data_IF_614013518827
#
_entry.id   IF_614013518827
#
_cell.length_a   1.000
_cell.length_b   1.000
_cell.length_c   1.000
_cell.angle_alpha   90.00
_cell.angle_beta   90.00
_cell.angle_gamma   90.00
#
_symmetry.space_group_name_H-M   'P 1'
#
loop_
_entity.id
_entity.type
_entity.pdbx_description
1 polymer ?
#
# COMPACT_ATOMS: atom_id res chain seq x y z
N UNK A 1 23.19 3.34 -3.66
CA UNK A 1 22.95 4.90 -3.21
C UNK A 1 21.51 4.48 -3.04
N UNK A 2 20.79 4.92 -1.97
CA UNK A 2 18.93 4.77 -1.74
C UNK A 2 19.23 6.08 -2.91
N UNK A 3 17.49 5.63 -3.62
CA UNK A 3 17.21 6.78 -4.29
C UNK A 3 16.17 7.87 -3.81
N UNK A 4 16.21 8.83 -3.70
CA UNK A 4 15.42 9.49 -2.88
C UNK A 4 14.38 10.36 -4.15
N UNK A 5 12.83 10.14 -4.40
CA UNK A 5 12.17 10.28 -5.54
C UNK A 5 11.29 11.60 -4.59
N UNK A 6 10.92 12.86 -5.12
CA UNK A 6 9.86 13.95 -5.04
C UNK A 6 8.20 12.94 -5.61
N UNK A 7 8.25 12.04 -5.13
CA UNK A 7 6.55 11.43 -5.69
C UNK A 7 5.44 12.10 -5.08
N UNK A 8 4.64 12.02 -5.74
CA UNK A 8 3.20 12.84 -5.44
C UNK A 8 2.73 11.55 -4.42
N UNK A 9 3.03 12.52 -3.16
CA UNK A 9 2.90 11.02 -1.64
C UNK A 9 1.37 12.45 -1.20
N UNK A 10 0.18 11.83 -1.02
CA UNK A 10 -1.03 12.41 -0.40
C UNK A 10 -1.04 11.61 1.15
N UNK A 11 -0.58 12.71 1.88
CA UNK A 11 -0.86 11.80 3.17
C UNK A 11 -2.00 12.33 4.19
N UNK A 12 -2.76 11.82 4.46
CA UNK A 12 -4.38 12.30 5.42
C UNK A 12 -3.58 13.58 6.28
N UNK A 13 -4.92 13.77 7.13
CA UNK A 13 -4.23 14.63 8.05
C UNK A 13 -3.71 14.14 9.27
N UNK A 14 -3.42 14.92 10.56
CA UNK A 14 -2.42 14.02 11.74
C UNK A 14 -3.17 12.79 12.18
N UNK A 15 -4.74 13.00 12.20
CA UNK A 15 -5.36 12.04 12.81
C UNK A 15 -5.45 10.59 12.03
N UNK A 16 -5.64 11.14 10.54
CA UNK A 16 -5.70 9.92 9.44
C UNK A 16 -5.11 8.82 9.65
N UNK A 17 -5.22 7.73 8.95
CA UNK A 17 -4.27 6.84 9.19
C UNK A 17 -4.01 5.79 7.61
N UNK A 18 -3.96 7.20 7.02
CA UNK A 18 -3.81 6.60 5.22
C UNK A 18 -2.78 7.64 4.35
N UNK A 19 -1.94 6.81 3.37
CA UNK A 19 -0.92 7.69 2.76
C UNK A 19 -1.08 7.13 0.90
N UNK A 20 -1.35 8.40 0.36
CA UNK A 20 -1.71 7.84 -1.18
C UNK A 20 -0.36 7.96 -1.83
N UNK A 21 0.24 7.07 -3.00
CA UNK A 21 1.06 7.31 -3.76
C UNK A 21 0.60 6.75 -5.34
N UNK A 22 1.26 7.61 -5.70
CA UNK A 22 1.34 6.87 -7.45
C UNK A 22 1.81 5.77 -7.79
N UNK A 23 1.11 4.86 -8.77
CA UNK A 23 0.99 3.67 -8.74
C UNK A 23 2.35 3.54 -9.68
N UNK A 24 3.29 4.15 -10.03
CA UNK A 24 4.64 3.91 -10.21
C UNK A 24 5.62 3.38 -9.23
N UNK A 25 5.14 4.47 -8.02
CA UNK A 25 5.94 4.05 -6.92
C UNK A 25 5.46 2.79 -6.31
N UNK A 26 4.71 2.17 -6.26
CA UNK A 26 3.88 1.10 -6.02
C UNK A 26 4.12 -0.25 -5.92
N UNK A 27 4.32 0.67 -7.47
CA UNK A 27 4.90 -0.82 -8.51
C UNK A 27 5.87 -1.30 -8.74
N UNK A 28 6.72 0.00 -8.20
CA UNK A 28 8.40 -0.02 -8.04
C UNK A 28 8.50 -0.88 -7.06
N UNK A 29 7.95 -0.37 -5.58
CA UNK A 29 8.22 -0.81 -4.52
C UNK A 29 8.20 -2.45 -4.50
N UNK A 30 6.46 -2.69 -5.07
CA UNK A 30 6.43 -4.43 -5.22
C UNK A 30 7.54 -5.08 -5.88
N UNK A 31 8.17 -4.63 -6.87
CA UNK A 31 9.02 -5.13 -8.04
C UNK A 31 9.86 -5.30 -7.19
N UNK A 32 10.65 -4.07 -6.41
CA UNK A 32 12.02 -4.51 -5.74
C UNK A 32 11.62 -5.77 -4.82
N UNK A 33 10.25 -5.63 -3.97
CA UNK A 33 10.50 -6.57 -3.23
C UNK A 33 10.12 -8.04 -3.43
N UNK A 34 9.44 -8.64 -4.50
CA UNK A 34 9.93 -9.41 -5.07
C UNK A 34 10.92 -10.26 -5.66
N UNK A 35 11.63 -9.34 -6.22
CA UNK A 35 12.75 -9.67 -6.85
C UNK A 35 14.08 -9.95 -5.19
N UNK A 36 13.83 -9.17 -4.25
CA UNK A 36 14.40 -9.63 -2.95
C UNK A 36 14.07 -11.18 -2.06
N UNK A 37 12.59 -11.28 -2.32
CA UNK A 37 12.33 -12.85 -1.96
C UNK A 37 12.31 -13.72 -2.94
N UNK A 38 12.77 -13.42 -3.95
CA UNK A 38 12.57 -14.42 -4.78
C UNK A 38 11.97 -14.81 -5.91
N UNK A 39 11.84 -15.82 -7.21
CA UNK A 39 10.33 -15.56 -7.97
C UNK A 39 9.72 -16.99 -7.37
N UNK A 40 9.67 -17.71 -6.55
CA UNK A 40 9.40 -19.01 -6.25
C UNK A 40 7.80 -18.34 -5.41
N UNK A 41 8.33 -17.29 -5.25
CA UNK A 41 6.86 -16.88 -4.19
C UNK A 41 5.67 -16.22 -5.84
N UNK A 42 6.49 -15.75 -6.99
CA UNK A 42 5.73 -15.22 -8.27
C UNK A 42 4.08 -15.48 -8.43
N UNK A 43 3.90 -16.74 -8.39
CA UNK A 43 2.81 -17.15 -8.89
C UNK A 43 1.75 -17.18 -8.27
N UNK A 44 1.56 -16.58 -6.89
CA UNK A 44 0.54 -16.75 -5.77
C UNK A 44 0.72 -15.01 -5.87
N UNK A 45 1.94 -14.00 -6.31
CA UNK A 45 1.78 -12.22 -5.84
C UNK A 45 1.06 -11.76 -7.59
N UNK A 46 1.04 -12.07 -8.24
CA UNK A 46 0.56 -11.53 -9.48
C UNK A 46 -1.14 -11.33 -9.52
N UNK A 47 -1.91 -12.06 -8.91
CA UNK A 47 -3.18 -11.70 -8.14
C UNK A 47 -3.57 -11.00 -6.84
N UNK A 48 -2.05 -10.62 -5.97
CA UNK A 48 -2.39 -9.78 -4.89
C UNK A 48 -2.44 -8.39 -5.31
N UNK A 49 -3.24 -7.87 -5.29
CA UNK A 49 -3.79 -6.11 -5.39
C UNK A 49 -2.83 -5.79 -3.98
N UNK A 50 -2.73 -6.40 -3.07
CA UNK A 50 -2.16 -6.08 -2.01
C UNK A 50 -0.80 -6.11 -1.38
N UNK A 51 -0.15 -5.50 -0.51
CA UNK A 51 1.04 -6.08 -0.04
C UNK A 51 1.29 -6.00 1.50
N UNK A 52 1.49 -6.38 2.34
CA UNK A 52 1.85 -6.59 3.63
C UNK A 52 3.24 -5.46 4.08
N UNK A 53 2.77 -4.80 4.80
CA UNK A 53 3.97 -3.74 5.33
C UNK A 53 4.10 -3.58 6.88
N UNK A 54 4.93 -2.48 7.03
CA UNK A 54 5.22 -2.34 8.56
C UNK A 54 5.39 -0.87 8.35
N UNK A 55 4.73 0.02 9.61
CA UNK A 55 4.71 1.05 9.79
C UNK A 55 5.84 1.77 11.03
N UNK A 56 7.27 2.16 11.22
CA UNK A 56 7.71 2.28 12.18
C UNK A 56 7.51 3.65 12.16
N UNK A 57 6.91 4.14 13.85
CA UNK A 57 6.72 5.47 14.17
C UNK A 57 8.02 6.01 14.57
N UNK A 58 8.95 5.58 15.43
CA UNK A 58 10.34 6.39 15.57
C UNK A 58 10.78 7.31 14.07
N UNK A 59 11.03 6.08 12.90
CA UNK A 59 11.49 6.94 11.91
C UNK A 59 10.58 6.88 10.64
N UNK A 60 9.08 6.94 11.06
CA UNK A 60 8.24 7.48 10.13
C UNK A 60 8.58 6.68 8.30
N UNK A 61 8.38 5.61 8.62
CA UNK A 61 8.94 5.00 7.33
C UNK A 61 8.11 3.32 7.51
N UNK A 62 7.50 3.46 5.97
CA UNK A 62 7.05 1.94 5.39
C UNK A 62 7.82 1.06 5.63
N UNK A 63 7.93 -0.10 5.63
CA UNK A 63 8.81 -0.97 4.96
C UNK A 63 8.08 -2.87 5.17
N UNK A 64 8.72 -3.59 4.17
CA UNK A 64 8.11 -4.98 3.87
C UNK A 64 8.29 -6.07 5.71
N UNK A 65 7.27 -6.36 5.48
CA UNK A 65 7.56 -6.87 6.91
C UNK A 65 8.76 -7.76 7.32
N UNK A 66 9.41 -8.16 6.20
CA UNK A 66 10.55 -9.34 6.47
C UNK A 66 11.39 -8.83 5.75
N UNK A 67 11.73 -7.65 4.95
CA UNK A 67 12.28 -6.94 4.70
C UNK A 67 13.01 -5.49 5.30
N UNK A 68 14.90 -5.15 5.06
CA UNK A 68 14.65 -4.17 5.65
C UNK A 68 14.77 -2.77 4.64
N UNK A 69 14.48 -3.08 3.45
CA UNK A 69 14.90 -2.49 2.34
C UNK A 69 13.43 -2.94 0.74
N UNK A 70 13.17 -2.25 -0.12
CA UNK A 70 12.87 -0.78 -0.12
C UNK A 70 11.98 -0.33 1.30
N UNK A 71 12.00 0.89 1.56
CA UNK A 71 11.14 1.96 2.64
C UNK A 71 10.49 2.64 1.55
N UNK A 72 9.41 3.36 2.23
CA UNK A 72 8.43 4.43 1.91
C UNK A 72 8.71 5.65 3.00
N UNK A 73 9.62 6.66 2.77
CA UNK A 73 9.97 7.43 4.37
C UNK A 73 8.27 8.14 3.95
N UNK A 74 7.95 8.91 4.91
CA UNK A 74 6.96 10.23 5.23
C UNK A 74 7.15 11.07 6.16
N UNK A 75 6.84 12.38 5.60
CA UNK A 75 6.86 13.63 6.67
C UNK A 75 6.26 13.31 8.22
N UNK A 76 5.41 12.96 8.25
CA UNK A 76 4.43 13.14 9.51
C UNK A 76 4.29 11.30 10.50
N UNK A 77 3.82 11.37 11.09
CA UNK A 77 3.38 10.12 12.22
C UNK A 77 1.85 9.74 11.32
N UNK A 78 1.51 8.58 11.31
CA UNK A 78 0.01 7.90 11.04
C UNK A 78 -0.09 7.60 12.50
N UNK A 79 -2.12 8.26 12.80
CA UNK A 79 -2.78 7.68 14.05
C UNK A 79 -1.84 8.08 15.19
N UNK A 80 -2.96 7.66 16.23
CA UNK A 80 -2.31 7.60 17.56
C UNK A 80 -1.42 6.04 18.10
N UNK A 81 -0.11 6.32 18.02
CA UNK A 81 0.51 5.13 18.09
C UNK A 81 0.70 4.12 18.90
N UNK A 82 0.54 3.11 19.39
CA UNK A 82 0.52 2.30 20.86
C UNK A 82 1.57 1.44 21.15
N UNK A 83 2.53 1.75 20.18
CA UNK A 83 3.86 1.02 19.74
C UNK A 83 4.82 1.86 18.92
N UNK A 84 6.10 0.89 18.36
CA UNK A 84 7.33 1.76 17.76
C UNK A 84 6.40 1.37 16.70
N UNK A 85 6.04 -0.18 16.30
CA UNK A 85 5.97 -0.31 14.95
C UNK A 85 4.00 -0.63 14.74
N UNK A 86 3.43 -0.35 13.74
CA UNK A 86 1.88 -0.80 13.13
C UNK A 86 2.00 -1.59 12.36
N UNK A 87 1.19 -2.45 12.13
CA UNK A 87 0.62 -3.30 10.65
C UNK A 87 0.33 -2.06 9.75
N UNK A 88 0.65 -2.34 8.37
CA UNK A 88 -0.34 -1.66 7.39
C UNK A 88 -0.20 -2.20 6.18
N UNK A 89 -0.61 -1.86 5.59
CA UNK A 89 -1.60 -2.36 4.33
C UNK A 89 -1.00 -1.72 3.27
N UNK A 90 -0.34 -1.85 1.76
CA UNK A 90 -0.25 -1.67 0.19
C UNK A 90 -1.11 -1.74 -0.23
N UNK A 91 -2.24 -1.15 -0.85
CA UNK A 91 -3.03 -1.09 -1.85
C UNK A 91 -2.48 -0.99 -3.36
N UNK A 92 -2.76 -1.98 -4.25
CA UNK A 92 -1.83 -1.88 -5.63
C UNK A 92 -2.68 -1.41 -6.63
N UNK A 93 -4.28 -1.74 -6.68
CA UNK A 93 -5.26 -1.37 -7.42
C UNK A 93 -6.00 0.26 -7.58
N UNK A 94 -6.29 0.50 -8.23
CA UNK A 94 -6.84 2.03 -8.92
C UNK A 94 -5.89 2.79 -9.48
N UNK A 95 -6.66 4.56 -9.49
CA UNK A 95 -5.91 5.12 -10.20
C UNK A 95 -4.74 5.56 -9.05
N UNK A 96 -4.82 5.38 -7.97
CA UNK A 96 -3.72 5.73 -6.75
C UNK A 96 -4.00 4.78 -5.83
N UNK A 97 -2.24 4.17 -5.31
CA UNK A 97 -1.83 2.96 -4.57
C UNK A 97 -2.07 3.68 -3.43
N UNK A 98 -2.70 2.99 -2.09
CA UNK A 98 -2.85 3.59 -0.98
C UNK A 98 -2.48 3.19 0.30
N UNK A 99 -2.07 3.07 1.12
CA UNK A 99 -1.31 2.37 2.16
C UNK A 99 -1.92 2.68 3.74
N UNK A 100 -2.71 2.08 4.29
CA UNK A 100 -3.44 1.88 5.66
C UNK A 100 -2.80 1.23 6.70
N UNK A 101 -3.09 1.79 7.83
CA UNK A 101 -2.44 1.48 9.10
C UNK A 101 -3.82 0.10 9.38
N UNK A 102 -3.26 -1.21 9.40
CA UNK A 102 -4.20 -2.24 9.54
C UNK A 102 -4.73 -1.94 10.92
N UNK A 103 -6.36 -2.32 11.14
CA UNK A 103 -7.23 -2.20 11.82
C UNK A 103 -8.03 -0.84 12.67
N UNK A 104 -7.71 0.18 11.56
CA UNK A 104 -8.21 1.72 11.42
C UNK A 104 -9.11 1.84 10.39
N UNK A 105 -10.21 2.91 10.42
CA UNK A 105 -11.36 3.27 10.01
C UNK A 105 -11.04 2.96 8.47
N UNK A 106 -9.68 3.18 8.04
CA UNK A 106 -9.33 4.03 7.01
C UNK A 106 -8.78 2.74 6.22
N UNK A 107 -8.19 1.75 6.83
CA UNK A 107 -8.46 0.28 6.36
C UNK A 107 -9.44 -0.97 5.71
N UNK A 108 -10.85 -0.02 6.69
CA UNK A 108 -11.81 -1.03 6.51
C UNK A 108 -12.35 0.11 5.35
N UNK A 109 -12.71 1.01 4.90
CA UNK A 109 -12.65 2.37 3.87
C UNK A 109 -11.95 1.57 2.35
N UNK A 110 -11.17 1.75 2.58
CA UNK A 110 -10.27 1.28 1.56
C UNK A 110 -10.49 -0.04 0.90
N UNK A 111 -9.97 -1.16 1.79
CA UNK A 111 -10.68 -2.56 1.31
C UNK A 111 -12.28 -2.68 0.75
N UNK A 112 -13.30 -1.87 1.50
CA UNK A 112 -14.61 -1.91 0.44
C UNK A 112 -14.34 -1.09 -0.57
N UNK A 113 -13.89 -0.04 -0.48
CA UNK A 113 -13.90 0.39 -1.75
C UNK A 113 -13.30 -0.11 -2.89
N UNK A 114 -12.17 -0.65 -2.71
CA UNK A 114 -11.60 -1.62 -3.95
C UNK A 114 -11.99 -2.82 -4.30
N UNK A 115 -13.02 -3.73 -2.70
CA UNK A 115 -14.00 -4.68 -3.53
C UNK A 115 -15.30 -4.48 -4.12
N UNK A 116 -15.74 -2.97 -3.70
CA UNK A 116 -16.90 -2.94 -4.64
C UNK A 116 -16.48 -2.05 -6.25
N UNK A 117 -15.29 -1.69 -6.15
CA UNK A 117 -14.57 -1.38 -8.24
C UNK A 117 -14.66 -2.86 -8.53
N UNK A 118 -14.41 -3.19 -8.07
CA UNK A 118 -13.77 -4.69 -8.61
C UNK A 118 -15.40 -5.21 -9.11
N UNK A 119 -15.88 -5.53 -7.86
CA UNK A 119 -17.58 -5.77 -7.77
C UNK A 119 -18.49 -5.26 -9.40
N UNK A 120 -18.63 -3.75 -9.38
CA UNK A 120 -18.72 -2.44 -10.63
C UNK A 120 -18.30 -2.72 -12.15
N UNK A 121 -16.84 -3.08 -12.09
CA UNK A 121 -15.99 -3.56 -13.24
C UNK A 121 -16.09 -4.63 -13.67
N UNK A 122 -16.59 -5.85 -13.00
CA UNK A 122 -16.90 -7.00 -13.70
C UNK A 122 -18.81 -6.84 -14.22
N UNK A 123 -19.36 -6.66 -13.55
CA UNK A 123 -20.86 -6.22 -14.19
C UNK A 123 -20.94 -5.43 -15.16
N UNK A 124 -20.11 -4.36 -15.40
CA UNK A 124 -19.97 -3.72 -16.74
C UNK A 124 -19.25 -4.38 -17.75
N UNK A 125 -18.45 -5.39 -17.73
CA UNK A 125 -17.79 -6.01 -19.14
C UNK A 125 -19.15 -6.61 -19.17
N UNK A 126 -19.83 -7.32 -18.28
CA UNK A 126 -21.46 -8.07 -18.71
C UNK A 126 -22.13 -7.36 -19.31
N UNK A 127 -22.14 -6.06 -19.32
CA UNK A 127 -23.07 -5.47 -20.13
C UNK A 127 -22.64 -4.95 -21.35
N UNK A 128 -21.79 -5.11 -21.23
CA UNK A 128 -20.98 -4.62 -22.91
C UNK A 128 -21.17 -5.75 -24.05
N UNK A 129 -21.53 -6.84 -23.53
CA UNK A 129 -21.79 -7.94 -24.60
C UNK A 129 -23.47 -8.24 -24.51
N UNK A 130 -24.41 -8.01 -23.86
CA UNK A 130 -26.10 -7.59 -23.82
C UNK A 130 -26.51 -6.41 -25.11
#
# INVERSE_FOLDING_TARGET
>A
MPVSRDTGIMIGEPDENFVYIEPEVGNTFKSAIIQQIGSGASKRSEVCETLPLQFNHDSKDFSHKSLSHPRIAISQNLGHAKGKVSSATLWLSGNWHAITLDGTLDESFERKSRESAFELNGALELLKDS
#
